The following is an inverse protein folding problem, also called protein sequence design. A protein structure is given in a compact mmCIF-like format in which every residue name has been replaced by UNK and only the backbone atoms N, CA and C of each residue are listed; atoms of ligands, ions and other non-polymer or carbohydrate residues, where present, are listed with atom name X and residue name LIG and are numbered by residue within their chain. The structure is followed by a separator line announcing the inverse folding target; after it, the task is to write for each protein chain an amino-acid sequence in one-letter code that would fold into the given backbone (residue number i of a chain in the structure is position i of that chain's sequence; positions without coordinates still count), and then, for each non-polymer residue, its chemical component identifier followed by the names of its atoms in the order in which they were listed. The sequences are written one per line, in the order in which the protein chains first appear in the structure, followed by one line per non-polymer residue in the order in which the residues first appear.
data_IF_572137142404
#
_entry.id   IF_572137142404
#
_cell.length_a   1.000
_cell.length_b   1.000
_cell.length_c   1.000
_cell.angle_alpha   90.00
_cell.angle_beta   90.00
_cell.angle_gamma   90.00
#
_symmetry.space_group_name_H-M   'P 1'
#
loop_
_entity.id
_entity.type
_entity.pdbx_description
1 polymer ?
#
# COMPACT_ATOMS: atom_id res chain seq x y z
N UNK A 1 -61.66 9.59 -31.29
CA UNK A 1 -60.26 9.28 -31.94
C UNK A 1 -59.64 9.55 -30.16
N UNK A 2 -59.25 7.90 -30.56
CA UNK A 2 -58.44 7.30 -29.50
C UNK A 2 -56.83 7.65 -29.69
N UNK A 3 -55.90 8.42 -29.13
CA UNK A 3 -54.87 8.43 -28.79
C UNK A 3 -53.88 7.12 -28.16
N UNK A 4 -53.30 6.62 -28.63
CA UNK A 4 -52.90 5.33 -28.11
C UNK A 4 -51.26 5.94 -27.33
N UNK A 5 -51.26 5.35 -25.96
CA UNK A 5 -49.47 6.03 -25.73
C UNK A 5 -48.24 5.49 -26.43
N UNK A 6 -47.28 5.86 -26.41
CA UNK A 6 -46.40 5.77 -26.94
C UNK A 6 -45.54 4.76 -25.95
N UNK A 7 -45.18 3.28 -26.26
CA UNK A 7 -44.51 2.77 -25.21
C UNK A 7 -42.95 3.26 -25.45
N UNK A 8 -43.12 3.79 -24.05
CA UNK A 8 -41.13 4.12 -23.57
C UNK A 8 -40.52 2.93 -23.64
N UNK A 9 -39.88 2.43 -24.52
CA UNK A 9 -38.26 1.74 -24.25
C UNK A 9 -37.62 2.18 -23.41
N UNK A 10 -37.85 1.32 -22.30
CA UNK A 10 -36.74 1.45 -21.44
C UNK A 10 -35.87 -0.02 -21.56
N UNK A 11 -34.66 0.56 -21.90
CA UNK A 11 -33.26 -0.16 -22.09
C UNK A 11 -32.81 -0.15 -20.92
N UNK A 12 -32.83 -1.67 -20.09
CA UNK A 12 -32.74 -1.40 -18.96
C UNK A 12 -31.55 -2.55 -19.31
N UNK A 13 -30.62 -1.83 -19.22
CA UNK A 13 -29.04 -2.14 -19.35
C UNK A 13 -28.76 -2.67 -17.85
N UNK A 14 -29.05 -4.16 -17.53
CA UNK A 14 -28.79 -5.21 -16.50
C UNK A 14 -27.49 -4.68 -16.85
N UNK A 15 -26.91 -3.33 -15.28
CA UNK A 15 -25.47 -3.13 -14.70
C UNK A 15 -25.07 -4.81 -14.68
N UNK A 16 -24.06 -4.81 -15.26
CA UNK A 16 -23.17 -5.97 -15.13
C UNK A 16 -22.57 -5.48 -13.46
N UNK A 17 -22.49 -6.52 -12.55
CA UNK A 17 -22.07 -6.31 -11.03
C UNK A 17 -20.40 -5.77 -11.78
N UNK A 18 -20.37 -4.60 -11.01
CA UNK A 18 -18.74 -4.10 -11.94
C UNK A 18 -17.99 -4.80 -11.29
N UNK A 19 -17.09 -5.36 -11.65
CA UNK A 19 -15.68 -5.89 -11.55
C UNK A 19 -14.99 -5.27 -10.63
N UNK A 20 -14.75 -5.56 -9.50
CA UNK A 20 -13.56 -4.78 -8.61
C UNK A 20 -12.15 -5.16 -9.16
N UNK A 21 -11.48 -4.47 -9.21
CA UNK A 21 -9.63 -4.97 -9.55
C UNK A 21 -9.19 -3.87 -8.26
N UNK A 22 -7.65 -4.59 -7.89
CA UNK A 22 -7.00 -4.27 -6.56
C UNK A 22 -5.36 -3.99 -8.19
N UNK A 23 -5.14 -2.77 -8.34
CA UNK A 23 -3.60 -2.55 -8.50
C UNK A 23 -2.98 -1.81 -8.04
N UNK A 24 -1.85 -2.71 -7.94
CA UNK A 24 -0.38 -2.02 -7.43
C UNK A 24 0.17 -1.46 -8.18
N UNK A 25 1.24 -0.54 -8.11
CA UNK A 25 1.81 0.06 -8.56
C UNK A 25 2.89 0.34 -8.59
N UNK A 26 4.50 -0.13 -8.64
CA UNK A 26 5.52 -0.17 -8.00
C UNK A 26 6.18 0.72 -8.86
N UNK A 27 7.88 0.50 -8.85
CA UNK A 27 8.60 1.47 -9.84
C UNK A 27 8.86 1.48 -10.95
N UNK A 28 8.32 0.77 -11.44
CA UNK A 28 8.72 -0.50 -12.90
C UNK A 28 7.62 -1.46 -13.39
N UNK A 29 6.70 -1.74 -12.69
CA UNK A 29 5.50 -2.88 -12.75
C UNK A 29 4.21 -2.39 -11.96
N UNK A 30 3.31 -2.77 -12.91
CA UNK A 30 2.25 -2.46 -12.06
C UNK A 30 1.57 -4.62 -11.89
N UNK A 31 1.11 -4.91 -10.35
CA UNK A 31 -0.40 -5.50 -10.61
C UNK A 31 -1.23 -5.75 -10.40
N UNK A 32 -2.30 -6.13 -11.36
CA UNK A 32 -3.28 -6.72 -10.81
C UNK A 32 -4.06 -7.80 -10.82
N UNK A 33 -5.37 -7.39 -10.00
CA UNK A 33 -6.43 -8.86 -10.18
C UNK A 33 -7.22 -8.24 -9.82
N UNK A 34 -8.55 -9.21 -9.93
CA UNK A 34 -9.82 -9.22 -9.27
C UNK A 34 -10.36 -9.20 -8.25
N UNK A 35 -11.32 -9.28 -7.26
CA UNK A 35 -11.80 -9.64 -6.67
C UNK A 35 -12.13 -11.00 -7.05
N UNK A 36 -12.83 -11.50 -8.46
CA UNK A 36 -13.59 -12.38 -8.36
C UNK A 36 -12.25 -13.37 -8.74
N UNK A 37 -11.25 -13.41 -8.88
CA UNK A 37 -10.35 -14.11 -9.39
C UNK A 37 -8.86 -13.84 -8.79
N UNK A 38 -8.86 -13.82 -7.33
CA UNK A 38 -7.75 -12.58 -6.73
C UNK A 38 -6.75 -13.90 -6.79
N UNK A 39 -6.10 -15.50 -7.04
CA UNK A 39 -5.31 -15.49 -7.36
C UNK A 39 -4.64 -15.52 -8.62
N UNK A 40 -5.61 -14.77 -9.90
CA UNK A 40 -4.97 -13.99 -11.45
C UNK A 40 -4.64 -12.93 -11.28
N UNK A 41 -3.17 -13.11 -10.70
CA UNK A 41 -2.21 -11.78 -10.71
C UNK A 41 -1.77 -11.53 -12.42
N UNK A 42 -2.46 -10.03 -13.15
CA UNK A 42 -1.22 -10.30 -14.12
C UNK A 42 -0.29 -8.68 -14.04
N UNK A 43 0.78 -9.03 -14.24
CA UNK A 43 1.98 -8.03 -14.56
C UNK A 43 2.12 -7.17 -15.71
N UNK A 44 2.46 -6.21 -15.87
CA UNK A 44 2.70 -5.03 -16.77
C UNK A 44 4.35 -4.56 -16.29
N UNK A 45 4.45 -4.19 -17.20
CA UNK A 45 6.19 -3.28 -16.84
C UNK A 45 5.40 -2.02 -17.99
N UNK A 46 5.99 -1.41 -17.26
CA UNK A 46 5.82 0.25 -17.42
C UNK A 46 6.78 1.39 -16.89
N UNK A 47 6.43 2.47 -17.77
CA UNK A 47 7.39 3.52 -17.61
C UNK A 47 7.14 4.67 -17.18
N UNK A 48 6.40 4.39 -16.31
CA UNK A 48 5.01 5.81 -16.38
C UNK A 48 4.65 6.49 -17.65
N UNK A 49 4.25 5.59 -18.54
CA UNK A 49 3.33 5.77 -19.37
C UNK A 49 2.59 5.35 -19.24
N UNK A 50 1.14 5.95 -18.69
CA UNK A 50 -0.23 5.22 -18.05
C UNK A 50 -1.06 5.16 -18.77
N UNK A 51 -1.09 5.92 -20.20
CA UNK A 51 -1.95 5.15 -20.95
C UNK A 51 -1.84 4.09 -21.96
N UNK A 52 -0.41 3.52 -21.97
CA UNK A 52 0.19 2.22 -22.52
C UNK A 52 -0.37 1.45 -21.07
N UNK A 53 -0.11 1.90 -19.85
CA UNK A 53 -0.45 1.00 -18.93
C UNK A 53 -1.75 0.18 -18.62
N UNK A 54 -2.49 1.29 -19.44
CA UNK A 54 -4.27 1.18 -19.05
C UNK A 54 -4.93 0.85 -20.34
N UNK A 55 -4.05 0.41 -21.77
CA UNK A 55 -4.42 -0.08 -22.68
C UNK A 55 -4.03 -1.22 -22.51
N UNK A 56 -2.84 -1.62 -22.24
CA UNK A 56 -2.88 -2.93 -21.97
C UNK A 56 -3.70 -3.91 -20.25
N UNK A 57 -3.93 -3.17 -19.66
CA UNK A 57 -4.89 -4.07 -18.06
C UNK A 57 -6.57 -3.67 -19.05
N UNK A 58 -6.76 -3.00 -19.78
CA UNK A 58 -8.33 -2.82 -20.56
C UNK A 58 -8.05 -4.13 -21.44
N UNK A 59 -6.90 -4.24 -21.84
CA UNK A 59 -7.41 -5.60 -23.09
C UNK A 59 -7.93 -7.04 -22.47
N UNK A 60 -6.85 -6.54 -21.04
CA UNK A 60 -7.13 -7.77 -20.35
C UNK A 60 -8.64 -8.39 -19.11
N UNK A 61 -9.08 -6.77 -19.10
CA UNK A 61 -10.10 -6.76 -18.10
C UNK A 61 -11.19 -5.76 -18.31
N UNK A 62 -12.36 -6.42 -18.57
CA UNK A 62 -13.60 -5.54 -18.55
C UNK A 62 -13.41 -4.37 -17.77
N UNK A 63 -14.40 -3.06 -18.03
CA UNK A 63 -14.87 -1.98 -17.39
C UNK A 63 -14.54 -2.14 -15.67
N UNK A 64 -14.33 -1.73 -15.08
CA UNK A 64 -14.47 -2.06 -13.54
C UNK A 64 -14.35 -1.22 -12.48
N UNK A 65 -14.80 -0.77 -11.02
CA UNK A 65 -14.13 -0.18 -10.37
C UNK A 65 -12.44 -0.81 -9.98
N UNK A 66 -11.80 0.55 -9.70
CA UNK A 66 -11.03 0.24 -9.42
C UNK A 66 -9.84 0.76 -8.32
N UNK A 67 -9.38 0.22 -6.94
CA UNK A 67 -8.37 0.93 -6.18
C UNK A 67 -7.32 0.60 -6.80
N UNK A 68 -6.01 1.88 -6.88
CA UNK A 68 -4.97 1.72 -7.14
C UNK A 68 -4.23 2.12 -5.73
N UNK A 69 -3.11 1.48 -5.34
CA UNK A 69 -1.79 1.40 -4.37
C UNK A 69 -0.99 1.92 -4.65
N UNK A 70 -0.31 3.00 -4.78
CA UNK A 70 1.14 3.35 -4.55
C UNK A 70 2.39 2.83 -4.17
N UNK A 71 3.11 1.92 -4.56
CA UNK A 71 4.25 1.38 -4.27
C UNK A 71 5.79 2.29 -3.93
N UNK A 72 6.98 2.23 -3.55
CA UNK A 72 7.65 2.96 -2.95
C UNK A 72 8.33 3.57 -4.25
N UNK A 73 8.37 5.34 -4.24
CA UNK A 73 9.31 5.98 -5.14
C UNK A 73 8.13 6.52 -6.24
N UNK A 74 6.79 6.21 -5.95
CA UNK A 74 5.85 6.96 -6.58
C UNK A 74 5.41 8.09 -6.09
N UNK A 75 5.82 8.22 -4.43
CA UNK A 75 5.46 9.08 -3.43
C UNK A 75 6.22 8.94 -2.55
N UNK A 76 6.03 10.41 -1.31
CA UNK A 76 7.61 10.39 -0.51
C UNK A 76 6.45 10.57 1.29
N UNK A 77 6.92 10.20 1.61
CA UNK A 77 5.49 9.89 2.49
C UNK A 77 7.17 10.70 4.11
N UNK A 78 5.81 11.58 4.42
CA UNK A 78 6.77 12.52 5.57
C UNK A 78 5.91 12.59 7.02
N UNK A 79 7.03 12.74 8.00
CA UNK A 79 5.89 13.10 9.05
C UNK A 79 5.91 14.60 9.49
N UNK A 80 4.76 15.49 9.71
CA UNK A 80 5.10 16.83 10.16
C UNK A 80 4.15 17.15 11.54
N UNK A 81 4.30 18.29 11.83
CA UNK A 81 3.85 18.13 13.10
C UNK A 81 2.48 18.90 12.79
N UNK A 82 1.44 18.22 13.21
CA UNK A 82 0.09 19.08 13.26
C UNK A 82 -0.28 20.13 13.38
N UNK A 83 -0.63 20.75 12.44
CA UNK A 83 -0.79 22.07 12.60
C UNK A 83 -2.01 22.97 13.38
N UNK A 84 -1.80 24.00 14.22
CA UNK A 84 -3.12 24.53 15.27
C UNK A 84 -4.23 24.90 14.31
N UNK A 85 -4.53 24.54 12.92
CA UNK A 85 -5.25 25.09 12.37
C UNK A 85 -6.42 24.59 12.15
N UNK A 86 -7.77 25.30 11.56
CA UNK A 86 -9.14 24.48 11.39
C UNK A 86 -9.04 23.13 10.30
N UNK A 87 -9.89 22.28 9.88
CA UNK A 87 -9.27 21.14 8.93
C UNK A 87 -9.37 21.58 7.98
N UNK A 88 -10.09 22.39 7.43
CA UNK A 88 -10.24 22.64 6.15
C UNK A 88 -8.71 23.50 5.44
N UNK A 89 -8.20 24.18 6.59
CA UNK A 89 -6.85 24.56 6.63
C UNK A 89 -5.81 24.37 6.60
N UNK A 90 -5.74 22.99 7.06
CA UNK A 90 -4.38 21.93 7.48
C UNK A 90 -3.92 21.20 5.84
N UNK A 91 -4.61 20.71 4.54
CA UNK A 91 -3.85 20.99 3.61
C UNK A 91 -3.05 21.48 3.08
N UNK A 92 -3.13 23.02 3.25
CA UNK A 92 -2.17 24.35 3.11
C UNK A 92 -1.21 24.70 3.85
N UNK A 93 -1.58 24.06 4.97
CA UNK A 93 -0.71 24.63 6.08
C UNK A 93 0.65 22.95 6.32
N UNK A 94 0.34 22.43 5.50
CA UNK A 94 1.33 21.17 5.54
C UNK A 94 1.71 21.53 4.36
N UNK A 95 1.81 21.96 3.01
CA UNK A 95 1.97 22.14 2.07
C UNK A 95 3.34 23.16 2.59
N UNK A 96 2.97 24.58 3.00
CA UNK A 96 3.91 25.11 3.68
C UNK A 96 5.22 24.42 4.59
N UNK A 97 4.73 23.43 5.51
CA UNK A 97 5.54 22.86 6.19
C UNK A 97 6.41 21.51 5.55
N UNK A 98 5.91 21.28 4.50
CA UNK A 98 6.56 19.96 3.74
C UNK A 98 7.61 20.75 2.12
N UNK A 99 7.06 21.74 2.04
CA UNK A 99 7.64 22.03 0.00
C UNK A 99 9.32 21.88 0.26
N UNK A 100 9.94 22.20 1.39
CA UNK A 100 11.71 22.64 1.05
C UNK A 100 11.80 21.29 1.79
N UNK A 101 11.21 19.99 1.50
CA UNK A 101 11.64 18.82 2.05
C UNK A 101 11.62 17.68 0.99
N UNK A 102 10.82 17.96 -0.24
CA UNK A 102 10.90 17.47 -1.65
C UNK A 102 11.32 18.11 -2.27
N UNK A 103 11.61 17.39 -3.39
CA UNK A 103 12.07 17.29 -4.19
C UNK A 103 11.50 18.59 -5.43
N UNK A 104 9.72 17.83 -5.71
CA UNK A 104 9.14 18.21 -6.30
C UNK A 104 8.68 19.89 -6.09
N UNK A 105 8.53 20.14 -6.96
CA UNK A 105 8.35 22.01 -6.89
C UNK A 105 7.02 21.98 -6.70
N UNK A 106 6.69 23.33 -5.64
CA UNK A 106 5.21 23.60 -4.47
C UNK A 106 4.52 23.58 -5.62
N UNK A 107 4.26 24.41 -6.86
CA UNK A 107 3.60 24.04 -7.27
C UNK A 107 2.70 22.69 -7.97
N UNK A 108 3.58 21.73 -8.01
CA UNK A 108 3.20 20.48 -8.78
C UNK A 108 3.27 19.79 -7.65
N UNK A 109 3.40 19.98 -6.59
CA UNK A 109 2.85 18.99 -5.27
C UNK A 109 1.10 18.66 -4.96
N UNK A 110 1.02 17.16 -5.09
CA UNK A 110 -0.26 16.73 -4.31
C UNK A 110 -0.31 16.28 -3.19
N UNK A 111 -0.90 16.33 -2.06
CA UNK A 111 -0.37 15.89 -0.87
C UNK A 111 -1.78 15.42 -0.45
N UNK A 112 -1.92 14.42 0.61
CA UNK A 112 -2.50 14.35 1.50
C UNK A 112 -2.24 13.40 2.69
N UNK A 113 -2.71 13.22 3.83
CA UNK A 113 -2.72 13.11 5.34
C UNK A 113 -3.14 12.41 6.09
N UNK A 114 -2.82 11.33 6.76
CA UNK A 114 -2.99 10.56 7.60
C UNK A 114 -2.79 10.78 9.20
N UNK A 115 -3.75 10.11 10.36
CA UNK A 115 -2.69 10.36 11.36
C UNK A 115 -2.57 8.77 12.03
N UNK A 116 -1.72 8.37 12.54
CA UNK A 116 -1.74 6.84 13.42
C UNK A 116 -2.61 7.24 14.61
N UNK A 117 -3.54 5.70 14.35
CA UNK A 117 -4.42 5.43 16.20
C UNK A 117 -3.61 5.98 17.19
N UNK A 118 -2.54 6.23 17.65
CA UNK A 118 -1.44 6.67 18.47
C UNK A 118 -1.65 7.82 18.88
N UNK A 119 -2.18 7.85 20.15
CA UNK A 119 -2.30 9.33 20.49
C UNK A 119 -1.11 10.29 21.17
N UNK A 120 -0.11 9.19 21.09
CA UNK A 120 1.75 9.95 22.03
C UNK A 120 2.24 10.79 21.08
N UNK A 121 1.85 11.16 19.52
CA UNK A 121 2.79 11.81 18.88
C UNK A 121 1.03 12.71 18.44
N UNK A 122 1.93 13.89 18.21
CA UNK A 122 0.87 14.99 17.61
C UNK A 122 1.44 15.04 16.38
N UNK A 123 1.74 14.20 15.36
CA UNK A 123 2.28 14.22 14.08
C UNK A 123 1.23 13.47 13.10
N UNK A 124 1.23 14.66 12.16
CA UNK A 124 0.68 13.48 10.59
C UNK A 124 1.30 12.94 9.73
N UNK A 125 1.14 12.09 9.33
CA UNK A 125 1.70 11.25 8.02
C UNK A 125 1.43 12.20 6.53
N UNK A 126 2.40 13.04 5.78
CA UNK A 126 1.81 13.60 5.09
C UNK A 126 2.93 12.92 3.42
N UNK A 127 1.66 12.14 2.97
CA UNK A 127 2.17 11.34 1.39
C UNK A 127 2.13 12.67 0.51
N UNK A 128 3.15 13.33 0.04
CA UNK A 128 3.40 13.44 -1.26
C UNK A 128 3.73 13.36 -2.74
N UNK A 129 2.98 13.31 -3.24
CA UNK A 129 3.14 12.88 -4.59
C UNK A 129 3.25 13.96 -6.01
N UNK A 130 3.90 13.90 -6.81
CA UNK A 130 3.56 14.72 -8.45
C UNK A 130 2.11 14.57 -8.89
N UNK A 131 1.69 16.19 -8.81
CA UNK A 131 0.37 16.52 -9.04
C UNK A 131 -0.17 16.15 -10.14
N UNK A 132 1.14 16.14 -11.51
CA UNK A 132 1.15 16.09 -13.13
C UNK A 132 0.71 14.65 -12.86
N UNK A 133 1.70 14.03 -12.27
CA UNK A 133 1.60 12.09 -12.78
C UNK A 133 0.07 11.75 -11.96
N UNK A 134 -0.03 12.55 -10.97
CA UNK A 134 -1.20 11.72 -10.31
C UNK A 134 -3.03 12.00 -11.11
N UNK A 135 -3.15 13.20 -11.70
CA UNK A 135 -3.55 13.46 -12.34
C UNK A 135 -3.47 12.90 -14.28
N UNK A 136 -2.57 12.60 -14.71
CA UNK A 136 -2.45 11.52 -15.84
C UNK A 136 -2.59 10.59 -15.35
N UNK A 137 -2.41 9.72 -14.37
CA UNK A 137 -2.96 8.30 -14.05
C UNK A 137 -4.63 8.50 -14.05
N UNK A 138 -5.22 9.40 -12.93
CA UNK A 138 -6.49 9.45 -13.09
C UNK A 138 -7.41 9.64 -14.51
N UNK A 139 -6.80 10.01 -15.47
CA UNK A 139 -7.26 10.21 -16.88
C UNK A 139 -6.81 9.38 -17.42
N UNK A 140 -5.99 8.52 -17.39
CA UNK A 140 -5.89 7.29 -18.14
C UNK A 140 -6.32 6.20 -17.81
N UNK A 141 -6.76 6.00 -16.33
CA UNK A 141 -8.27 4.97 -15.55
C UNK A 141 -9.41 5.02 -16.64
N UNK A 142 -9.65 6.67 -16.35
CA UNK A 142 -11.23 7.00 -16.69
C UNK A 142 -11.57 6.76 -18.25
N UNK A 143 -10.31 7.02 -18.74
CA UNK A 143 -10.07 7.27 -20.39
C UNK A 143 -10.26 5.60 -20.95
N UNK A 144 -10.17 5.00 -20.13
CA UNK A 144 -10.47 3.56 -20.74
C UNK A 144 -12.10 2.65 -19.53
N UNK A 145 -12.40 3.66 -19.71
CA UNK A 145 -14.17 3.35 -18.83
C UNK A 145 -14.03 2.38 -17.58
N UNK A 146 -12.92 2.92 -16.93
CA UNK A 146 -12.50 2.55 -15.40
C UNK A 146 -13.54 3.48 -14.23
N UNK A 147 -13.75 2.82 -13.47
CA UNK A 147 -14.20 3.69 -12.32
C UNK A 147 -13.68 3.93 -11.05
N UNK A 148 -12.25 4.55 -10.95
CA UNK A 148 -11.20 5.05 -9.82
C UNK A 148 -12.23 4.82 -8.92
N UNK A 149 -11.95 4.17 -7.41
CA UNK A 149 -12.19 4.75 -6.39
C UNK A 149 -11.64 5.26 -5.58
N UNK A 150 -10.29 5.02 -5.10
CA UNK A 150 -9.60 5.27 -4.76
C UNK A 150 -7.77 5.43 -4.64
N UNK A 151 -6.83 6.19 -4.62
CA UNK A 151 -5.28 6.06 -4.42
C UNK A 151 -4.83 6.10 -3.26
N UNK A 152 -4.11 4.76 -3.07
CA UNK A 152 -3.64 4.69 -1.37
C UNK A 152 -1.91 4.26 -1.65
N UNK A 153 -1.68 3.83 -0.43
CA UNK A 153 -0.10 3.55 -0.34
C UNK A 153 0.33 2.38 0.27
N UNK A 154 1.26 1.81 0.05
CA UNK A 154 1.72 -0.11 0.03
C UNK A 154 1.63 0.32 2.07
N UNK A 155 1.51 0.99 3.09
CA UNK A 155 2.06 0.95 4.14
C UNK A 155 0.78 0.76 4.93
N UNK A 156 -0.31 1.57 4.16
CA UNK A 156 -1.86 1.69 5.04
C UNK A 156 -2.72 0.01 3.94
N UNK A 157 -2.06 -0.74 2.61
CA UNK A 157 -2.50 -1.60 2.43
C UNK A 157 -2.17 -2.77 3.38
N UNK A 158 -0.96 -2.38 3.80
CA UNK A 158 -0.48 -3.48 4.93
C UNK A 158 -1.27 -4.04 5.79
N UNK A 159 -2.46 -2.93 6.26
CA UNK A 159 -2.98 -2.98 7.36
C UNK A 159 -4.29 -4.10 7.42
N UNK A 160 -4.64 -4.57 6.22
CA UNK A 160 -5.53 -5.18 5.71
C UNK A 160 -5.25 -6.98 5.30
N UNK A 161 -4.08 -7.17 5.77
CA UNK A 161 -3.62 -8.41 5.70
C UNK A 161 -4.00 -9.29 6.87
N UNK A 162 -4.72 -8.83 8.57
CA UNK A 162 -5.08 -9.51 9.18
C UNK A 162 -6.60 -8.97 9.59
N UNK A 163 -6.89 -8.08 8.48
CA UNK A 163 -8.59 -7.72 9.05
C UNK A 163 -8.50 -7.00 10.12
N UNK A 164 -9.36 -6.86 10.82
CA UNK A 164 -9.42 -6.28 12.42
C UNK A 164 -9.42 -7.53 13.66
N UNK A 165 -8.21 -7.96 13.43
CA UNK A 165 -7.57 -8.40 14.71
C UNK A 165 -6.88 -7.77 15.60
N UNK A 166 -7.09 -7.59 16.95
CA UNK A 166 -7.04 -7.11 17.68
C UNK A 166 -5.48 -7.11 18.46
N UNK A 167 -4.51 -8.13 18.23
CA UNK A 167 -3.28 -8.32 18.46
C UNK A 167 -2.71 -7.51 17.59
N UNK A 168 -1.55 -6.50 18.45
CA UNK A 168 -0.79 -5.96 17.09
C UNK A 168 0.32 -6.75 16.39
N UNK A 169 0.30 -6.87 14.90
CA UNK A 169 1.66 -8.07 14.12
C UNK A 169 2.97 -6.94 13.71
N UNK A 170 4.08 -7.27 13.87
CA UNK A 170 4.74 -6.64 13.16
C UNK A 170 4.97 -7.11 11.86
N UNK A 171 4.74 -6.57 10.84
CA UNK A 171 5.09 -6.74 9.36
C UNK A 171 5.84 -6.52 8.94
N UNK A 172 7.31 -7.04 7.87
CA UNK A 172 8.19 -6.69 7.11
C UNK A 172 8.06 -7.53 5.62
N UNK A 173 7.86 -6.14 5.25
CA UNK A 173 7.58 -6.40 3.67
C UNK A 173 8.69 -6.06 2.73
N UNK A 174 9.12 -6.80 1.82
CA UNK A 174 9.97 -6.35 0.94
C UNK A 174 9.98 -6.55 -0.55
N UNK A 175 9.90 -4.94 -1.11
CA UNK A 175 9.59 -5.86 -2.41
C UNK A 175 11.06 -5.76 -3.72
N UNK A 176 11.17 -6.53 -4.55
CA UNK A 176 12.68 -6.71 -5.06
C UNK A 176 13.42 -5.22 -5.44
N UNK A 177 14.58 -4.90 -5.45
CA UNK A 177 15.60 -3.39 -4.98
C UNK A 177 14.85 -2.81 -4.60
N UNK A 178 13.98 -2.25 -3.83
CA UNK A 178 13.26 -1.55 -2.83
C UNK A 178 13.87 -1.47 -1.20
N UNK A 179 14.00 -0.86 -0.37
CA UNK A 179 14.22 -0.87 0.78
C UNK A 179 13.11 -1.39 1.56
N UNK A 180 13.41 -2.41 2.83
CA UNK A 180 12.50 -3.14 3.51
C UNK A 180 11.73 -2.70 4.29
N UNK A 181 10.55 -2.95 3.84
CA UNK A 181 9.23 -1.61 4.74
C UNK A 181 8.72 -2.73 6.31
N UNK A 182 9.21 -1.76 6.89
CA UNK A 182 8.54 -2.62 8.40
C UNK A 182 7.46 -1.62 9.30
N UNK A 183 5.99 -2.06 9.22
CA UNK A 183 4.83 -2.40 9.57
C UNK A 183 4.61 -2.79 11.04
N UNK A 184 3.75 -2.12 11.67
CA UNK A 184 2.43 -2.41 12.54
C UNK A 184 1.46 -2.41 12.46
N UNK A 185 0.78 -3.49 12.38
CA UNK A 185 -1.10 -3.45 12.13
C UNK A 185 -1.17 -3.87 13.49
N UNK A 186 -2.59 -3.38 13.63
CA UNK A 186 -4.01 -3.54 14.45
C UNK A 186 -5.08 -3.38 14.10
N UNK A 187 -5.90 -4.25 14.66
CA UNK A 187 -7.55 -3.41 14.48
C UNK A 187 -7.41 -3.22 12.39
N UNK A 188 -7.01 -3.75 11.73
CA UNK A 188 -7.18 -3.01 10.51
C UNK A 188 -6.67 -1.61 10.45
N UNK A 189 -5.69 -1.43 11.23
CA UNK A 189 -5.16 -0.15 11.32
C UNK A 189 -3.70 -0.50 10.87
N UNK A 190 -3.10 1.25 10.19
CA UNK A 190 -1.61 1.12 10.48
C UNK A 190 -1.30 1.87 11.83
N UNK A 191 -0.25 1.53 12.76
CA UNK A 191 -0.13 1.79 14.18
C UNK A 191 1.53 2.21 14.14
N UNK A 192 2.22 2.13 13.04
CA UNK A 192 3.78 2.65 13.06
C UNK A 192 4.29 1.86 11.72
N UNK A 193 5.36 2.45 10.50
CA UNK A 193 5.93 2.51 9.94
C UNK A 193 7.33 2.91 9.71
N UNK A 194 8.38 1.85 9.05
CA UNK A 194 9.76 2.79 9.35
C UNK A 194 10.31 1.84 7.53
N UNK A 195 10.92 2.86 6.86
CA UNK A 195 11.78 1.71 6.19
C UNK A 195 13.52 1.09 6.88
N UNK A 196 13.70 0.39 6.25
CA UNK A 196 15.00 -0.44 7.25
C UNK A 196 15.65 -0.07 5.85
N UNK A 197 17.01 1.02 5.46
CA UNK A 197 18.52 0.80 4.86
C UNK A 197 19.21 -0.50 4.69
N UNK A 198 19.66 -0.63 3.65
CA UNK A 198 20.71 -1.96 3.33
C UNK A 198 20.09 -2.71 3.78
N UNK A 199 19.26 -2.87 2.95
CA UNK A 199 18.30 -4.58 2.40
C UNK A 199 17.48 -4.65 1.49
N UNK A 200 17.70 -3.63 0.80
CA UNK A 200 17.15 -3.44 -0.69
C UNK A 200 17.36 -4.37 -1.84
N UNK A 201 18.59 -5.81 -1.18
CA UNK A 201 19.02 -6.93 -1.55
C UNK A 201 18.29 -8.06 -1.00
N UNK A 202 17.16 -7.97 -0.50
CA UNK A 202 16.50 -9.22 0.28
C UNK A 202 16.73 -10.45 0.06
N UNK A 203 16.03 -10.40 -1.47
CA UNK A 203 15.54 -11.12 -2.67
C UNK A 203 16.59 -11.69 -3.03
N UNK A 204 17.76 -11.79 -2.95
CA UNK A 204 18.82 -11.73 -3.65
C UNK A 204 19.89 -12.31 -2.59
N UNK A 205 19.73 -12.23 -1.42
CA UNK A 205 20.96 -12.61 -0.42
C UNK A 205 21.14 -14.01 -0.24
N UNK A 206 22.10 -14.98 -0.09
CA UNK A 206 22.15 -15.96 -0.52
C UNK A 206 22.22 -17.09 1.14
N UNK A 207 22.04 -18.04 1.39
CA UNK A 207 21.55 -18.76 2.56
C UNK A 207 23.44 -18.31 3.39
N UNK A 208 24.31 -18.26 3.39
CA UNK A 208 25.40 -17.87 3.52
C UNK A 208 25.76 -16.22 4.09
N UNK A 209 25.20 -15.17 3.30
CA UNK A 209 24.95 -13.93 3.69
C UNK A 209 23.97 -13.56 4.65
N UNK A 210 22.57 -14.39 5.05
CA UNK A 210 21.41 -14.31 5.80
C UNK A 210 22.38 -14.88 6.94
N UNK A 211 23.01 -16.29 7.38
CA UNK A 211 23.48 -16.77 8.19
C UNK A 211 24.58 -15.57 9.21
N UNK A 212 25.23 -15.01 7.89
CA UNK A 212 26.54 -14.63 8.66
C UNK A 212 26.40 -13.25 9.08
N UNK A 213 25.67 -12.21 8.54
CA UNK A 213 25.30 -11.25 9.03
C UNK A 213 24.08 -10.61 8.73
N UNK A 214 23.30 -10.34 7.45
CA UNK A 214 21.64 -9.81 7.38
C UNK A 214 21.12 -10.25 8.67
N UNK A 215 20.61 -11.68 8.69
CA UNK A 215 19.42 -12.02 9.66
C UNK A 215 19.69 -11.00 10.78
N UNK A 216 21.24 -11.16 11.18
CA UNK A 216 21.36 -9.93 12.86
C UNK A 216 20.88 -8.46 12.63
N UNK A 217 21.89 -8.41 11.49
CA UNK A 217 21.21 -7.01 11.29
C UNK A 217 19.71 -6.95 11.79
N UNK A 218 19.05 -7.67 10.51
CA UNK A 218 18.07 -7.58 10.71
C UNK A 218 16.94 -7.78 11.59
N UNK A 219 17.14 -8.73 12.87
CA UNK A 219 16.78 -8.40 13.56
C UNK A 219 17.03 -7.64 14.85
N UNK A 220 18.04 -6.48 14.74
CA UNK A 220 18.31 -5.23 15.01
C UNK A 220 17.68 -4.75 15.14
N UNK A 221 17.55 -4.57 13.63
CA UNK A 221 16.29 -3.48 13.71
C UNK A 221 14.78 -3.33 14.03
N UNK A 222 14.55 -4.76 13.80
CA UNK A 222 13.34 -5.37 14.41
C UNK A 222 13.02 -4.67 15.65
N UNK A 223 14.16 -5.40 16.69
CA UNK A 223 14.28 -4.87 17.53
C UNK A 223 13.75 -3.36 17.89
N UNK A 224 14.53 -2.67 17.84
CA UNK A 224 14.67 -1.28 18.13
C UNK A 224 13.12 -0.60 17.67
N UNK A 225 12.16 -1.35 16.70
CA UNK A 225 11.33 -0.89 16.35
C UNK A 225 10.13 -1.28 17.14
N UNK A 226 10.47 -2.86 18.19
CA UNK A 226 9.16 -3.01 18.77
C UNK A 226 9.57 -1.79 20.53
N UNK A 227 11.04 -2.03 20.21
CA UNK A 227 11.18 -0.98 21.52
C UNK A 227 10.74 0.16 21.34
N UNK A 228 10.41 0.61 19.94
CA UNK A 228 10.07 2.29 19.72
C UNK A 228 8.44 2.07 19.95
N UNK A 229 8.03 0.96 19.57
CA UNK A 229 6.16 0.37 19.27
C UNK A 229 5.84 0.44 21.07
N UNK A 230 7.19 -0.30 21.89
CA UNK A 230 6.45 -0.53 23.37
C UNK A 230 6.64 0.96 24.08
N UNK A 231 7.50 1.13 23.90
CA UNK A 231 8.13 2.53 24.89
C UNK A 231 7.92 4.16 24.54
N UNK A 232 7.71 4.18 22.98
CA UNK A 232 7.47 5.74 22.56
C UNK A 232 5.97 5.55 22.86
N UNK A 233 5.39 4.54 21.71
CA UNK A 233 4.16 4.84 21.24
C UNK A 233 3.10 3.86 22.89
N UNK A 234 3.64 3.22 23.71
CA UNK A 234 3.28 2.82 24.95
C UNK A 234 2.08 1.82 24.52
N UNK A 235 2.59 0.79 23.68
CA UNK A 235 1.70 -0.29 23.59
C UNK A 235 1.93 -1.16 23.95
N UNK A 236 1.39 -2.29 23.73
CA UNK A 236 1.49 -3.88 24.08
C UNK A 236 2.29 -4.80 23.14
N UNK A 237 3.45 -5.28 24.01
CA UNK A 237 3.95 -6.08 22.91
C UNK A 237 3.18 -6.57 21.71
N UNK A 238 3.96 -6.36 20.17
CA UNK A 238 3.48 -7.39 18.84
C UNK A 238 3.51 -8.35 19.63
N UNK A 239 2.46 -9.30 18.80
CA UNK A 239 2.27 -10.76 19.42
C UNK A 239 2.76 -11.65 18.12
N UNK A 240 3.01 -10.91 16.87
CA UNK A 240 4.08 -12.25 16.29
C UNK A 240 4.57 -11.35 15.11
N UNK A 241 5.49 -11.47 14.26
CA UNK A 241 6.55 -11.29 13.39
C UNK A 241 6.00 -11.80 12.19
N UNK A 242 6.06 -11.02 11.00
CA UNK A 242 5.15 -11.53 9.69
C UNK A 242 6.00 -10.75 8.86
N UNK A 243 6.92 -12.19 8.11
CA UNK A 243 7.12 -12.15 6.68
C UNK A 243 6.67 -12.23 5.51
N UNK A 244 6.78 -11.16 4.67
CA UNK A 244 6.17 -10.91 3.30
C UNK A 244 7.71 -10.48 2.49
N UNK A 245 8.10 -11.31 2.46
CA UNK A 245 9.58 -10.97 1.35
C UNK A 245 10.04 -12.71 0.69
N UNK A 246 10.75 -12.22 -0.59
CA UNK A 246 10.95 -13.18 -1.36
C UNK A 246 12.12 -13.76 -1.00
N UNK A 247 12.92 -14.46 -1.98
CA UNK A 247 14.46 -15.01 -1.47
C UNK A 247 13.99 -16.43 -0.67
N UNK A 248 15.06 -16.56 0.53
CA UNK A 248 15.35 -17.98 1.23
C UNK A 248 14.43 -17.33 2.28
N UNK A 249 13.57 -16.70 2.19
CA UNK A 249 12.37 -16.30 3.10
C UNK A 249 12.01 -17.23 4.49
N UNK A 250 12.29 -18.68 3.75
CA UNK A 250 11.87 -19.64 5.23
C UNK A 250 13.17 -19.87 5.65
N UNK A 251 14.49 -19.49 5.51
CA UNK A 251 15.62 -19.41 5.84
C UNK A 251 16.13 -18.13 6.61
N UNK A 252 15.67 -16.49 6.28
CA UNK A 252 15.59 -15.89 7.11
C UNK A 252 14.33 -15.97 8.33
N UNK A 253 13.50 -16.88 8.14
CA UNK A 253 12.29 -16.79 9.42
C UNK A 253 13.01 -17.71 10.29
N UNK A 254 13.47 -18.27 10.04
CA UNK A 254 14.01 -19.62 10.62
C UNK A 254 15.24 -18.73 11.96
N UNK A 255 16.25 -17.99 11.10
CA UNK A 255 17.06 -16.86 11.58
C UNK A 255 16.67 -16.02 12.98
N UNK A 256 15.64 -15.31 11.84
CA UNK A 256 14.98 -13.91 12.89
C UNK A 256 14.51 -14.49 13.88
N UNK A 257 13.76 -15.88 13.96
CA UNK A 257 13.07 -16.60 15.20
C UNK A 257 13.94 -17.12 16.44
N UNK A 258 15.26 -16.92 16.19
CA UNK A 258 16.51 -17.22 17.33
C UNK A 258 16.47 -16.28 17.96
N UNK A 259 16.24 -14.81 17.25
CA UNK A 259 16.40 -13.93 18.25
C UNK A 259 14.98 -13.29 18.89
N UNK A 260 13.91 -13.63 18.59
CA UNK A 260 12.69 -13.63 19.30
C UNK A 260 11.91 -14.35 20.28
N UNK A 261 11.08 -14.01 21.07
CA UNK A 261 10.35 -14.57 21.89
C UNK A 261 8.83 -15.19 20.97
N UNK A 262 8.57 -14.20 19.93
CA UNK A 262 7.21 -14.14 19.68
C UNK A 262 7.52 -15.17 18.09
N UNK A 263 6.53 -15.62 17.76
CA UNK A 263 6.58 -16.30 16.72
C UNK A 263 6.96 -16.01 15.38
N UNK A 264 7.84 -15.97 14.25
CA UNK A 264 7.99 -15.62 13.41
C UNK A 264 7.42 -16.40 11.84
N UNK A 265 6.61 -16.01 11.19
CA UNK A 265 5.57 -16.76 10.15
C UNK A 265 6.11 -15.90 8.78
N UNK A 266 6.12 -16.73 7.59
CA UNK A 266 6.32 -16.41 6.82
C UNK A 266 4.42 -16.22 5.91
N UNK A 267 4.34 -14.84 5.63
CA UNK A 267 3.31 -14.67 4.94
C UNK A 267 2.48 -15.28 3.45
N UNK A 268 1.97 -16.13 3.01
CA UNK A 268 2.13 -16.64 1.52
C UNK A 268 1.71 -15.56 0.44
N UNK A 269 2.32 -15.86 0.07
CA UNK A 269 2.47 -15.20 -1.37
C UNK A 269 3.49 -15.31 -2.73
N UNK A 270 2.67 -15.73 -3.88
CA UNK A 270 3.90 -16.39 -4.87
C UNK A 270 4.15 -14.71 -5.34
N UNK A 271 3.82 -13.83 -4.86
CA UNK A 271 4.56 -12.10 -5.75
C UNK A 271 3.90 -11.18 -4.90
N UNK A 272 5.08 -10.92 -4.12
CA UNK A 272 4.78 -9.39 -3.36
C UNK A 272 3.50 -8.60 -3.75
N UNK A 273 4.10 -8.29 -5.14
CA UNK A 273 3.28 -7.34 -5.79
C UNK A 273 2.08 -7.60 -6.09
N UNK A 274 1.56 -8.75 -6.45
CA UNK A 274 0.52 -9.01 -6.65
C UNK A 274 -0.33 -9.44 -5.04
N UNK A 275 0.68 -9.63 -4.07
CA UNK A 275 -0.33 -9.74 -2.69
C UNK A 275 -0.56 -8.21 -2.33
N UNK A 276 0.00 -7.49 -2.93
CA UNK A 276 -0.62 -5.66 -2.30
C UNK A 276 -1.63 -5.65 -3.23
N UNK A 277 -1.80 -6.12 -4.63
CA UNK A 277 -2.65 -6.26 -5.65
C UNK A 277 -3.85 -6.85 -5.13
N UNK A 278 -3.52 -7.90 -4.25
CA UNK A 278 -5.14 -8.79 -3.65
C UNK A 278 -4.98 -7.57 -2.60
N UNK A 279 -4.28 -7.52 -1.62
CA UNK A 279 -5.28 -6.50 -0.63
C UNK A 279 -5.91 -5.25 -0.90
N UNK A 280 -5.56 -4.36 -2.19
CA UNK A 280 -6.06 -3.51 -2.64
C UNK A 280 -7.74 -3.86 -3.06
N UNK A 281 -8.13 -4.98 -3.34
CA UNK A 281 -8.88 -5.14 -3.29
C UNK A 281 -10.43 -5.74 -2.63
N UNK A 282 -9.71 -5.56 -1.40
CA UNK A 282 -10.23 -5.89 0.04
C UNK A 282 -10.54 -4.77 0.55
N UNK A 283 -9.84 -3.07 0.17
CA UNK A 283 -10.26 -1.91 0.39
C UNK A 283 -11.54 -1.47 -0.53
N UNK A 284 -11.26 -2.23 -1.61
CA UNK A 284 -12.48 -1.72 -2.19
C UNK A 284 -14.08 -2.30 -1.93
N UNK A 285 -14.13 -3.85 -1.14
CA UNK A 285 -14.96 -4.36 0.12
C UNK A 285 -15.68 -3.31 1.25
N UNK A 286 -14.49 -2.69 1.95
CA UNK A 286 -14.61 -2.30 3.50
C UNK A 286 -15.15 -0.76 3.04
N UNK A 287 -15.49 -0.16 1.68
CA UNK A 287 -15.77 0.64 1.55
C UNK A 287 -16.92 0.58 1.45
N UNK A 288 -17.62 -0.53 0.83
CA UNK A 288 -18.49 -0.80 0.21
C UNK A 288 -19.69 -1.03 1.58
N UNK A 289 -19.37 -1.48 2.68
CA UNK A 289 -20.16 -1.94 3.73
C UNK A 289 -20.30 -0.80 4.42
#
# INVERSE_FOLDING_TARGET
MTTAPLKRWQFWRASRPKQQLGVFIGAQAAWVTSAAAPDNIRFYAHQRDWHNLWDKIAADFDASQVQIVLGAGQYQLLAADKPAVPDDEIPQALLWSVKDMVATPATNIHLDYFEFPSKASNKLQVVVTDKQQMMQLAQAVEGHDFALQGISIEELMLANLFGNEPQARLVLSHLPGEEVLLTVVRDGELWMQRRLRGFSGLDHFTADDLQQRIADALSLEIQRSMDFFESQLRQAPVSSLELLCGGENQLLATLVAANFNQPVNVVAAHDIGGKLAQLSCLELAREAE
#
